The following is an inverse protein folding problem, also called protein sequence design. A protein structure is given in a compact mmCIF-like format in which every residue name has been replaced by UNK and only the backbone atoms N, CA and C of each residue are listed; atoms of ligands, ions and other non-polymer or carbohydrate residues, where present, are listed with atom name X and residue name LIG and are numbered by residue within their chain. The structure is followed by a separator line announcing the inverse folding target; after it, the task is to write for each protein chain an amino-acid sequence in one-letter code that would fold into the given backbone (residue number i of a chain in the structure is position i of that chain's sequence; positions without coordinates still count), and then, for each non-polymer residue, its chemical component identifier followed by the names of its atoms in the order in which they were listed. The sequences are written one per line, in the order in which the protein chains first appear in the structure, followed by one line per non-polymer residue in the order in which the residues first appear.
data_IF_148977230189
#
_entry.id   IF_148977230189
#
_cell.length_a   1.000
_cell.length_b   1.000
_cell.length_c   1.000
_cell.angle_alpha   90.00
_cell.angle_beta   90.00
_cell.angle_gamma   90.00
#
_symmetry.space_group_name_H-M   'P 1'
#
loop_
_entity.id
_entity.type
_entity.pdbx_description
1 polymer ?
#
# COMPACT_ATOMS: atom_id res chain seq x y z
N UNK A 1 4.10 9.48 -28.03
CA UNK A 1 4.00 8.23 -27.34
C UNK A 1 5.15 7.79 -27.71
N UNK A 2 6.22 7.75 -27.05
CA UNK A 2 8.10 7.03 -27.78
C UNK A 2 7.70 5.27 -27.61
N UNK A 3 7.55 4.48 -28.36
CA UNK A 3 7.20 3.15 -29.20
C UNK A 3 8.56 2.54 -28.52
N UNK A 4 9.18 2.61 -27.02
CA UNK A 4 9.63 1.92 -25.83
C UNK A 4 10.21 2.47 -24.32
N UNK A 5 9.00 2.02 -23.91
CA UNK A 5 9.34 2.20 -22.19
C UNK A 5 9.70 1.07 -22.17
N UNK A 6 10.61 1.18 -20.71
CA UNK A 6 11.57 0.25 -20.69
C UNK A 6 10.79 -1.09 -20.10
N UNK A 7 10.28 -1.88 -19.98
CA UNK A 7 10.10 -2.96 -19.33
C UNK A 7 10.75 -2.94 -17.67
N UNK A 8 10.34 -3.28 -16.87
CA UNK A 8 9.93 -3.60 -15.72
C UNK A 8 9.55 -5.23 -15.70
N UNK A 9 10.88 -6.18 -14.72
CA UNK A 9 10.06 -7.36 -14.37
C UNK A 9 10.61 -7.77 -13.13
N UNK A 10 9.57 -8.95 -12.72
CA UNK A 10 9.37 -9.54 -11.59
C UNK A 10 9.57 -10.79 -11.58
N UNK A 11 10.05 -11.47 -10.39
CA UNK A 11 9.77 -12.98 -10.39
C UNK A 11 8.11 -13.36 -10.13
N UNK A 12 7.69 -14.28 -10.75
CA UNK A 12 6.48 -14.65 -10.73
C UNK A 12 5.82 -14.89 -9.61
N UNK A 13 6.43 -15.62 -8.57
CA UNK A 13 5.93 -15.77 -7.37
C UNK A 13 5.73 -14.80 -6.31
N UNK A 14 7.07 -14.15 -6.57
CA UNK A 14 6.71 -12.60 -5.94
C UNK A 14 5.54 -12.00 -5.90
N UNK A 15 5.18 -11.90 -7.19
CA UNK A 15 3.95 -11.15 -7.92
C UNK A 15 2.68 -11.85 -7.21
N UNK A 16 2.40 -12.94 -7.34
CA UNK A 16 1.46 -13.78 -7.09
C UNK A 16 1.44 -13.78 -5.70
N UNK A 17 2.23 -13.76 -4.85
CA UNK A 17 2.38 -13.71 -3.01
C UNK A 17 1.87 -12.51 -3.02
N UNK A 18 2.41 -11.05 -3.39
CA UNK A 18 1.80 -9.88 -3.50
C UNK A 18 0.05 -9.74 -3.70
N UNK A 19 -0.23 -10.48 -5.22
CA UNK A 19 -1.63 -10.43 -5.52
C UNK A 19 -2.54 -11.42 -4.07
N UNK A 20 -2.10 -12.25 -3.25
CA UNK A 20 -2.95 -12.90 -2.70
C UNK A 20 -3.06 -11.79 -1.36
N UNK A 21 -2.35 -10.99 -1.07
CA UNK A 21 -2.44 -10.03 0.28
C UNK A 21 -3.08 -8.71 0.02
N UNK A 22 -2.82 -8.39 -1.62
CA UNK A 22 -3.76 -7.78 -2.24
C UNK A 22 -5.68 -7.98 -1.73
N UNK A 23 -5.29 -9.21 -2.36
CA UNK A 23 -6.87 -9.86 -2.55
C UNK A 23 -7.26 -10.44 -1.03
N UNK A 24 -6.69 -10.77 -0.17
CA UNK A 24 -6.53 -10.45 1.11
C UNK A 24 -7.30 -9.56 2.26
N UNK A 25 -6.60 -8.06 1.33
CA UNK A 25 -7.18 -6.93 2.25
C UNK A 25 -7.99 -6.64 1.81
N UNK A 26 -8.68 -6.41 -0.14
CA UNK A 26 -9.55 -5.79 -0.49
C UNK A 26 -10.85 -6.26 -0.36
N UNK A 27 -10.85 -8.15 -0.35
CA UNK A 27 -12.09 -8.71 0.33
C UNK A 27 -12.60 -8.93 1.28
N UNK A 28 -11.29 -8.72 2.51
CA UNK A 28 -11.82 -8.61 3.83
C UNK A 28 -12.64 -7.10 4.32
N UNK A 29 -11.69 -6.18 3.60
CA UNK A 29 -12.49 -4.84 4.03
C UNK A 29 -13.84 -4.85 3.11
N UNK A 30 -14.06 -5.17 1.89
CA UNK A 30 -15.26 -5.38 1.34
C UNK A 30 -16.56 -5.40 2.64
N UNK A 31 -15.75 -7.03 2.82
CA UNK A 31 -17.17 -7.73 3.85
C UNK A 31 -16.98 -7.38 5.29
N UNK A 32 -16.19 -6.93 5.42
CA UNK A 32 -16.11 -5.99 6.83
C UNK A 32 -17.17 -4.64 6.71
N UNK A 33 -16.75 -4.31 5.87
CA UNK A 33 -17.61 -3.18 5.04
C UNK A 33 -19.07 -3.22 5.27
N UNK A 34 -19.71 -4.39 4.44
CA UNK A 34 -21.14 -4.61 4.64
C UNK A 34 -21.42 -5.35 5.50
N UNK A 35 -20.67 -6.15 6.22
CA UNK A 35 -21.46 -6.48 7.40
C UNK A 35 -21.81 -5.42 8.44
N UNK A 36 -20.85 -3.78 7.87
CA UNK A 36 -21.32 -3.19 9.28
C UNK A 36 -22.15 -1.85 8.46
N UNK A 37 -22.54 -2.18 7.74
CA UNK A 37 -24.19 -1.71 6.63
C UNK A 37 -25.24 -2.48 6.98
N UNK A 38 -24.92 -3.73 7.75
CA UNK A 38 -26.22 -4.78 7.71
C UNK A 38 -26.45 -4.89 9.18
N UNK A 39 -25.21 -4.47 10.19
CA UNK A 39 -25.48 -4.79 11.77
C UNK A 39 -24.74 -3.13 12.60
N UNK A 40 -25.64 -2.75 12.94
CA UNK A 40 -25.36 -0.96 13.88
C UNK A 40 -24.66 -1.95 14.89
N UNK A 41 -24.25 -3.31 15.22
CA UNK A 41 -23.34 -3.43 16.26
C UNK A 41 -21.97 -3.24 15.72
N UNK A 42 -21.85 -3.71 14.64
CA UNK A 42 -20.31 -3.96 13.88
C UNK A 42 -19.92 -2.55 14.03
N UNK A 43 -18.88 -2.04 14.92
CA UNK A 43 -17.90 -0.57 14.68
C UNK A 43 -16.75 -1.16 13.48
N UNK A 44 -17.02 -0.57 12.48
CA UNK A 44 -16.77 -0.48 11.62
C UNK A 44 -15.07 -0.29 11.31
N UNK A 45 -14.59 0.86 12.43
CA UNK A 45 -13.52 0.73 12.61
C UNK A 45 -12.30 -0.10 13.42
N UNK A 46 -13.19 -0.82 14.09
CA UNK A 46 -12.85 -1.83 15.49
C UNK A 46 -12.14 -2.76 14.91
N UNK A 47 -12.92 -3.39 13.83
CA UNK A 47 -13.03 -4.42 12.37
C UNK A 47 -12.03 -4.46 12.15
N UNK A 48 -11.93 -3.33 11.29
CA UNK A 48 -10.59 -3.04 10.27
C UNK A 48 -9.79 -2.98 10.91
N UNK A 49 -9.52 -2.56 11.95
CA UNK A 49 -8.36 -2.61 12.80
C UNK A 49 -7.96 -3.49 13.17
N UNK A 50 -8.69 -4.54 13.86
CA UNK A 50 -8.49 -5.59 14.45
C UNK A 50 -7.48 -6.66 13.12
N UNK A 51 -8.77 -6.42 12.15
CA UNK A 51 -8.71 -7.45 11.02
C UNK A 51 -7.19 -6.99 10.42
N UNK A 52 -6.36 -5.62 10.92
CA UNK A 52 -5.21 -5.43 9.98
C UNK A 52 -3.88 -5.76 10.96
N UNK A 53 -4.33 -5.83 12.20
CA UNK A 53 -3.54 -6.40 13.51
C UNK A 53 -3.32 -8.09 13.13
N UNK A 54 -4.49 -8.93 12.77
CA UNK A 54 -4.38 -10.15 13.53
C UNK A 54 -3.98 -10.64 12.26
N UNK A 55 -3.53 -10.00 10.97
CA UNK A 55 -3.63 -10.49 9.92
C UNK A 55 -1.73 -10.24 9.07
N UNK A 56 -1.27 -9.36 9.96
CA UNK A 56 -0.03 -8.90 9.91
C UNK A 56 -0.11 -7.71 8.17
N UNK A 57 -0.75 -7.48 8.05
CA UNK A 57 -1.44 -6.50 7.14
C UNK A 57 0.02 -5.39 6.42
N UNK A 58 0.00 -4.66 7.60
CA UNK A 58 1.45 -4.08 7.81
C UNK A 58 1.98 -4.02 7.07
N UNK A 59 2.63 -5.46 7.41
CA UNK A 59 4.03 -5.89 7.70
C UNK A 59 4.28 -6.27 6.07
N UNK A 60 3.05 -7.18 5.51
CA UNK A 60 2.75 -7.59 3.82
C UNK A 60 2.56 -5.74 3.23
N UNK A 61 2.40 -5.31 3.61
CA UNK A 61 2.45 -4.20 2.87
C UNK A 61 3.56 -3.77 2.39
N UNK A 62 4.42 -3.60 3.89
CA UNK A 62 5.81 -3.27 3.27
C UNK A 62 6.48 -4.19 2.44
N UNK A 63 6.61 -5.20 2.46
CA UNK A 63 7.03 -6.38 1.94
C UNK A 63 6.75 -6.23 0.38
N UNK A 64 5.87 -6.23 -0.07
CA UNK A 64 5.01 -5.96 -1.20
C UNK A 64 5.79 -4.68 -2.03
N UNK A 65 5.40 -3.70 -1.28
CA UNK A 65 6.14 -2.14 -1.17
C UNK A 65 7.74 -2.11 -1.68
N UNK A 66 8.96 -3.26 -1.05
CA UNK A 66 10.00 -3.63 -1.39
C UNK A 66 10.52 -4.20 -2.42
N UNK A 67 9.29 -5.54 -2.86
CA UNK A 67 9.32 -6.41 -3.56
C UNK A 67 9.47 -5.40 -5.25
N UNK A 68 8.15 -4.67 -5.25
CA UNK A 68 7.55 -3.90 -6.00
C UNK A 68 8.71 -2.60 -6.44
N UNK A 69 9.64 -2.05 -5.54
CA UNK A 69 10.21 -0.42 -5.75
C UNK A 69 11.43 -1.33 -6.09
N UNK A 70 12.09 -3.23 -5.89
CA UNK A 70 13.65 -3.17 -6.28
C UNK A 70 14.08 -2.82 -7.68
N UNK A 71 13.19 -3.10 -8.55
CA UNK A 71 13.93 -2.43 -10.23
C UNK A 71 13.68 -1.22 -10.34
N UNK A 72 13.77 -0.23 -9.37
CA UNK A 72 13.42 1.21 -9.58
C UNK A 72 14.42 1.60 -8.52
N UNK A 73 15.38 0.96 -7.33
CA UNK A 73 16.16 1.30 -6.46
C UNK A 73 17.35 2.45 -6.62
N UNK A 74 18.01 1.98 -7.69
CA UNK A 74 19.09 3.02 -8.27
C UNK A 74 18.58 3.58 -9.44
N UNK A 75 17.72 3.84 -9.83
CA UNK A 75 17.04 4.67 -10.33
C UNK A 75 16.94 6.32 -10.38
N UNK A 76 17.41 7.40 -10.90
CA UNK A 76 17.72 8.82 -10.86
C UNK A 76 17.39 9.54 -11.84
N UNK A 77 16.88 10.57 -10.93
CA UNK A 77 16.31 11.18 -12.41
C UNK A 77 17.30 12.36 -13.07
N UNK A 78 17.45 13.07 -13.61
CA UNK A 78 17.97 13.38 -14.57
C UNK A 78 18.75 14.87 -14.16
N UNK A 79 17.91 15.36 -12.20
CA UNK A 79 18.36 16.18 -11.36
C UNK A 79 19.48 15.02 -9.97
N UNK A 80 19.23 14.06 -10.48
CA UNK A 80 20.43 12.87 -9.62
C UNK A 80 19.35 12.80 -8.35
N UNK A 81 17.82 13.22 -8.19
CA UNK A 81 17.27 12.74 -7.28
C UNK A 81 16.74 11.28 -7.44
N UNK A 82 15.78 10.62 -6.42
CA UNK A 82 15.85 9.04 -6.54
C UNK A 82 14.46 8.85 -7.81
N UNK A 83 14.35 8.33 -8.36
CA UNK A 83 13.39 8.23 -9.17
C UNK A 83 11.91 8.39 -8.39
N UNK A 84 11.83 6.99 -7.31
CA UNK A 84 10.44 6.80 -6.53
C UNK A 84 10.09 7.83 -5.81
N UNK A 85 11.35 8.47 -4.71
CA UNK A 85 11.27 9.34 -4.17
C UNK A 85 10.55 11.05 -5.29
N UNK A 86 10.82 11.22 -6.08
CA UNK A 86 10.69 12.09 -6.98
C UNK A 86 9.04 11.99 -7.82
N UNK A 87 8.64 10.69 -8.30
CA UNK A 87 7.16 10.30 -8.49
C UNK A 87 6.08 10.35 -7.16
N UNK A 88 6.78 10.11 -6.12
CA UNK A 88 5.86 9.41 -4.90
C UNK A 88 5.90 11.38 -3.97
N UNK A 89 6.31 12.82 -4.61
CA UNK A 89 6.54 13.37 -3.78
C UNK A 89 5.12 14.43 -3.31
N UNK A 90 4.23 14.02 -4.65
CA UNK A 90 2.80 14.81 -4.55
C UNK A 90 1.96 14.06 -3.51
N UNK A 91 2.22 13.10 -2.84
CA UNK A 91 1.30 12.13 -2.40
C UNK A 91 1.49 12.72 -0.69
N UNK A 92 0.24 12.66 -0.67
CA UNK A 92 -1.16 13.48 0.60
C UNK A 92 -0.66 12.33 2.15
N UNK A 93 0.86 12.11 2.14
CA UNK A 93 0.55 10.77 3.81
C UNK A 93 0.10 11.78 5.12
N UNK A 94 -0.60 10.94 5.74
CA UNK A 94 -1.35 11.83 6.93
C UNK A 94 -0.04 11.89 7.81
N UNK A 95 -0.61 13.40 8.41
CA UNK A 95 0.28 13.99 9.28
C UNK A 95 -0.40 14.15 10.56
N UNK A 96 0.15 13.98 11.88
CA UNK A 96 -0.31 14.13 12.98
C UNK A 96 -0.48 15.28 13.43
N UNK A 97 -1.93 16.23 13.45
CA UNK A 97 -2.07 17.38 13.45
C UNK A 97 -1.97 17.74 15.11
N UNK A 98 -0.59 18.71 14.87
CA UNK A 98 0.26 19.15 16.25
C UNK A 98 -0.65 20.16 16.89
N UNK A 99 -1.78 20.00 18.04
CA UNK A 99 -2.09 20.75 18.91
C UNK A 99 -0.78 22.02 19.50
N UNK A 100 -1.08 23.37 19.09
CA UNK A 100 -0.02 24.19 19.54
C UNK A 100 -1.15 24.16 21.15
N UNK A 101 0.07 24.22 22.51
CA UNK A 101 -0.95 24.54 23.59
C UNK A 101 -0.59 26.27 23.18
N UNK A 102 -1.68 26.99 23.40
CA UNK A 102 -1.89 28.40 23.61
C UNK A 102 -1.84 28.42 25.30
#
# INVERSE_FOLDING_TARGET
MSENEPMVTYKKNDIIDILKEINLLVVSMNDIGMASIDDANINLAEELLKFLQENDILEKLSEARMILSEPFENEKTEDGNEFLESVMSNLNYWKRKYKAKE
#
